data_IF_188260224147
#
_entry.id   IF_188260224147
#
_cell.length_a   1.000
_cell.length_b   1.000
_cell.length_c   1.000
_cell.angle_alpha   90.00
_cell.angle_beta   90.00
_cell.angle_gamma   90.00
#
_symmetry.space_group_name_H-M   'P 1'
#
loop_
_entity.id
_entity.type
_entity.pdbx_description
1 polymer ?
#
# COMPACT_ATOMS: atom_id res chain seq x y z
N UNK A 1 -11.82 -4.03 -25.17
CA UNK A 1 -12.34 -4.18 -23.66
C UNK A 1 -12.05 -2.27 -23.01
N UNK A 2 -13.40 -1.93 -22.89
CA UNK A 2 -13.38 -0.64 -22.24
C UNK A 2 -13.39 -0.29 -21.11
N UNK A 3 -12.38 -0.46 -20.07
CA UNK A 3 -13.07 -0.44 -18.96
C UNK A 3 -13.39 0.85 -18.43
N UNK A 4 -14.14 0.89 -17.56
CA UNK A 4 -14.61 1.98 -17.17
C UNK A 4 -13.75 2.80 -15.80
N UNK A 5 -13.89 3.86 -15.78
CA UNK A 5 -12.75 4.79 -14.58
C UNK A 5 -12.72 3.95 -13.49
N UNK A 6 -13.68 3.44 -12.85
CA UNK A 6 -14.02 2.85 -11.27
C UNK A 6 -13.19 1.10 -11.55
N UNK A 7 -13.90 0.71 -13.02
CA UNK A 7 -13.17 -0.51 -13.03
C UNK A 7 -11.71 -0.67 -12.79
N UNK A 8 -11.18 0.01 -13.95
CA UNK A 8 -9.96 0.59 -13.67
C UNK A 8 -8.72 0.82 -12.63
N UNK A 9 -8.99 1.56 -11.42
CA UNK A 9 -9.02 1.81 -10.10
C UNK A 9 -9.12 0.67 -8.88
N UNK A 10 -10.05 -0.31 -9.21
CA UNK A 10 -10.29 -1.44 -8.47
C UNK A 10 -9.31 -2.64 -9.21
N UNK A 11 -9.64 -2.67 -10.57
CA UNK A 11 -8.23 -3.38 -11.03
C UNK A 11 -6.93 -3.44 -10.53
N UNK A 12 -6.65 -1.92 -10.20
CA UNK A 12 -5.32 -1.50 -9.67
C UNK A 12 -4.93 -1.82 -8.39
N UNK A 13 -6.17 -1.62 -7.65
CA UNK A 13 -6.21 -2.41 -6.26
C UNK A 13 -5.99 -3.41 -5.87
N UNK A 14 -6.79 -4.24 -6.35
CA UNK A 14 -6.48 -5.83 -6.88
C UNK A 14 -5.37 -6.13 -6.03
N UNK A 15 -4.61 -5.96 -7.92
CA UNK A 15 -3.45 -6.26 -8.14
C UNK A 15 -2.21 -5.48 -7.44
N UNK A 16 -2.45 -4.46 -6.72
CA UNK A 16 -1.07 -3.69 -5.80
C UNK A 16 -1.64 -4.73 -4.80
N UNK A 17 -2.88 -5.05 -4.46
CA UNK A 17 -2.53 -5.83 -2.83
C UNK A 17 -2.33 -7.18 -3.22
N UNK A 18 -1.95 -7.93 -4.31
CA UNK A 18 -1.51 -9.38 -4.86
C UNK A 18 -0.13 -8.86 -4.88
N UNK A 19 0.06 -7.65 -5.36
CA UNK A 19 1.90 -7.67 -5.63
C UNK A 19 1.80 -5.99 -5.48
N UNK A 20 2.12 -5.34 -4.05
CA UNK A 20 2.38 -4.20 -3.77
C UNK A 20 3.70 -3.00 -4.49
N UNK A 21 4.28 -3.99 -4.81
CA UNK A 21 6.05 -3.61 -5.51
C UNK A 21 5.82 -3.10 -7.13
N UNK A 22 4.92 -3.10 -7.76
CA UNK A 22 4.16 -3.68 -8.98
C UNK A 22 5.09 -2.19 -9.49
N UNK A 23 5.42 -2.26 -10.39
CA UNK A 23 5.80 -1.24 -11.34
C UNK A 23 4.74 -0.32 -12.16
N UNK A 24 4.41 0.51 -12.82
CA UNK A 24 3.07 1.74 -13.50
C UNK A 24 3.74 0.53 -14.77
N UNK A 25 4.62 -0.05 -15.39
CA UNK A 25 5.23 -0.99 -16.41
C UNK A 25 4.36 -2.30 -16.37
N UNK A 26 4.73 -2.92 -15.25
CA UNK A 26 3.81 -3.86 -14.76
C UNK A 26 2.01 -3.89 -14.67
N UNK A 27 2.16 -3.08 -13.60
CA UNK A 27 0.41 -2.18 -13.79
C UNK A 27 0.01 -2.00 -15.61
N UNK A 28 0.46 -1.62 -16.22
CA UNK A 28 -0.24 -1.05 -17.89
C UNK A 28 -0.20 -2.49 -18.56
N UNK A 29 0.58 -3.52 -18.70
CA UNK A 29 0.94 -4.88 -19.13
C UNK A 29 -0.25 -5.52 -18.52
N UNK A 30 -0.42 -5.73 -17.47
CA UNK A 30 -1.43 -6.76 -16.62
C UNK A 30 -2.77 -6.07 -17.09
N UNK A 31 -2.93 -4.85 -16.99
CA UNK A 31 -4.19 -4.44 -17.16
C UNK A 31 -4.71 -3.99 -18.74
N UNK A 32 -3.62 -4.47 -19.58
CA UNK A 32 -3.78 -4.27 -21.07
C UNK A 32 -3.92 -3.14 -21.61
N UNK A 33 -3.54 -2.16 -20.65
CA UNK A 33 -3.77 -0.67 -21.10
C UNK A 33 -2.23 0.27 -20.88
N UNK A 34 -2.35 1.65 -21.90
CA UNK A 34 -1.20 2.51 -21.97
C UNK A 34 -1.03 3.12 -20.15
N UNK A 35 0.53 3.00 -19.91
CA UNK A 35 1.13 4.07 -18.82
C UNK A 35 0.31 5.05 -18.43
N UNK A 36 0.11 6.02 -19.62
CA UNK A 36 -0.40 7.24 -20.18
C UNK A 36 -2.07 6.94 -19.53
N UNK A 37 -2.77 6.04 -19.59
CA UNK A 37 -3.83 6.24 -19.53
C UNK A 37 -4.16 5.92 -17.99
N UNK A 38 -3.68 5.09 -16.84
CA UNK A 38 -3.11 4.88 -16.02
C UNK A 38 -3.07 6.00 -14.84
N UNK A 39 -1.92 6.76 -15.42
CA UNK A 39 -1.27 8.41 -14.66
C UNK A 39 -2.51 9.45 -15.54
N UNK A 40 -3.07 9.49 -16.17
CA UNK A 40 -4.45 10.30 -16.58
C UNK A 40 -5.24 10.19 -15.66
N UNK A 41 -6.00 8.78 -15.00
CA UNK A 41 -7.06 8.86 -14.74
C UNK A 41 -6.83 8.52 -13.24
N UNK A 42 -5.08 8.23 -12.62
CA UNK A 42 -5.35 8.65 -10.80
C UNK A 42 -4.78 10.36 -11.12
N UNK A 43 -4.91 11.28 -12.08
CA UNK A 43 -4.68 12.59 -11.94
C UNK A 43 -6.50 13.16 -11.65
N UNK A 44 -7.26 12.34 -12.63
CA UNK A 44 -8.64 12.44 -12.54
C UNK A 44 -9.13 12.74 -11.83
N UNK A 45 -9.02 11.44 -11.03
CA UNK A 45 -9.90 11.14 -10.55
C UNK A 45 -9.33 10.67 -9.01
N UNK A 46 -8.38 11.42 -8.53
CA UNK A 46 -7.60 10.94 -7.10
C UNK A 46 -6.58 11.99 -6.84
N UNK A 47 -6.05 12.81 -8.07
CA UNK A 47 -5.51 14.03 -7.98
C UNK A 47 -3.84 13.35 -7.50
N UNK A 48 -3.32 12.71 -7.93
CA UNK A 48 -2.16 11.64 -7.16
C UNK A 48 -1.36 10.79 -8.57
N UNK A 49 0.01 10.55 -8.31
CA UNK A 49 0.24 10.06 -8.93
C UNK A 49 0.96 8.64 -8.86
N UNK A 50 0.71 7.54 -9.28
CA UNK A 50 0.73 6.22 -8.95
C UNK A 50 1.83 5.66 -8.21
N UNK A 51 2.58 6.06 -7.65
CA UNK A 51 3.57 6.16 -6.63
C UNK A 51 3.08 6.70 -5.58
N UNK A 52 2.02 7.22 -5.46
CA UNK A 52 1.48 8.02 -4.12
C UNK A 52 0.35 7.06 -3.96
N UNK A 53 -0.27 6.58 -4.73
CA UNK A 53 -1.60 5.57 -5.49
C UNK A 53 -0.88 3.73 -4.72
N UNK A 54 0.04 3.65 -4.83
CA UNK A 54 0.89 2.40 -4.75
C UNK A 54 1.03 2.91 -3.16
N UNK A 55 2.00 3.65 -2.52
CA UNK A 55 2.17 4.13 -1.33
C UNK A 55 0.83 4.02 -0.42
N UNK A 56 -0.58 4.58 -1.07
CA UNK A 56 -1.90 4.57 0.10
C UNK A 56 -2.02 3.12 -0.21
N UNK A 57 -2.21 2.46 -1.07
CA UNK A 57 -2.16 0.64 -0.73
C UNK A 57 -0.98 0.26 0.20
N UNK A 58 -0.01 0.12 -0.22
CA UNK A 58 1.30 -0.38 0.63
C UNK A 58 0.68 -0.07 2.30
N UNK A 59 0.08 1.39 2.52
CA UNK A 59 -0.08 1.90 4.27
C UNK A 59 -1.29 0.91 4.00
N UNK A 60 -1.88 1.06 3.45
CA UNK A 60 -3.68 0.31 3.86
C UNK A 60 -3.07 -1.43 4.47
N UNK A 61 -2.43 -1.78 3.76
CA UNK A 61 -1.99 -3.39 3.83
C UNK A 61 -1.66 -3.65 5.06
N UNK A 62 -0.43 -2.14 5.22
CA UNK A 62 0.65 -2.89 6.14
C UNK A 62 0.02 -2.05 7.58
N UNK A 63 -1.17 -1.08 7.89
CA UNK A 63 -2.13 -1.19 8.95
C UNK A 63 -2.96 -2.11 9.28
N UNK A 64 -3.58 -2.98 8.37
CA UNK A 64 -4.13 -4.19 8.15
C UNK A 64 -3.46 -5.03 9.10
N UNK A 65 -2.51 -5.57 8.39
CA UNK A 65 -1.58 -6.70 8.68
C UNK A 65 -0.98 -6.22 10.59
N UNK A 66 -0.62 -5.40 10.34
CA UNK A 66 0.14 -4.84 11.99
C UNK A 66 -1.29 -4.80 12.82
N UNK A 67 -2.52 -4.80 12.63
CA UNK A 67 -3.47 -4.41 13.60
C UNK A 67 -3.58 -6.11 13.96
N UNK A 68 -3.79 -6.90 12.76
CA UNK A 68 -4.43 -7.94 12.74
C UNK A 68 -3.62 -9.26 13.07
N UNK A 69 -2.58 -9.21 12.36
CA UNK A 69 -1.47 -10.31 12.77
C UNK A 69 -0.61 -9.85 13.94
N UNK A 70 -1.22 -10.23 15.11
CA UNK A 70 -0.30 -10.20 16.43
C UNK A 70 1.01 -11.44 16.39
N UNK A 71 0.63 -12.54 15.64
CA UNK A 71 1.71 -13.77 15.78
C UNK A 71 2.61 -13.46 15.09
N UNK A 72 2.74 -12.50 13.97
CA UNK A 72 3.77 -12.37 12.84
C UNK A 72 4.64 -11.20 13.48
N UNK A 73 5.50 -10.92 13.42
CA UNK A 73 6.80 -9.95 14.00
C UNK A 73 7.05 -9.01 12.81
N UNK A 74 7.29 -8.20 13.49
CA UNK A 74 7.23 -6.28 12.15
C UNK A 74 8.05 -6.57 11.30
N UNK A 75 9.35 -7.50 11.57
CA UNK A 75 10.23 -7.65 10.55
C UNK A 75 9.28 -9.03 9.47
N UNK A 76 8.78 -9.60 9.66
CA UNK A 76 8.14 -10.56 8.68
C UNK A 76 7.37 -9.61 8.06
N UNK A 77 6.27 -8.29 8.41
CA UNK A 77 5.54 -7.94 7.75
C UNK A 77 6.32 -7.06 6.80
N UNK A 78 7.16 -6.70 7.38
CA UNK A 78 7.88 -6.14 6.11
C UNK A 78 8.59 -6.32 5.05
N UNK A 79 9.17 -7.54 5.20
CA UNK A 79 9.66 -8.60 4.19
C UNK A 79 8.87 -8.82 3.11
N UNK A 80 7.44 -8.95 3.76
CA UNK A 80 6.33 -9.75 2.76
C UNK A 80 5.51 -8.00 2.12
N UNK A 81 5.79 -7.19 2.43
CA UNK A 81 5.22 -6.15 1.89
C UNK A 81 6.55 -5.69 0.93
N UNK A 82 7.98 -6.68 0.76
CA UNK A 82 8.54 -6.17 0.02
C UNK A 82 9.78 -5.24 0.54
N UNK A 83 10.24 -4.87 1.49
CA UNK A 83 11.21 -3.96 2.39
C UNK A 83 12.24 -5.07 2.62
N UNK A 84 13.16 -4.66 2.48
CA UNK A 84 14.82 -5.06 2.66
C UNK A 84 15.27 -5.09 4.03
N UNK A 85 14.38 -4.28 5.13
CA UNK A 85 14.56 -3.78 6.92
C UNK A 85 13.23 -3.78 7.30
N UNK A 86 12.86 -4.15 8.76
CA UNK A 86 12.18 -3.54 9.53
C UNK A 86 12.87 -1.84 9.79
N UNK A 87 13.33 -1.57 9.34
CA UNK A 87 13.72 0.06 9.84
C UNK A 87 13.05 1.11 8.45
N UNK A 88 13.49 0.02 7.45
CA UNK A 88 13.21 0.94 5.96
C UNK A 88 11.29 1.24 6.31
N UNK A 89 10.54 0.08 6.53
CA UNK A 89 9.61 0.02 6.73
C UNK A 89 9.11 0.77 7.85
N UNK A 90 9.63 1.32 9.06
CA UNK A 90 9.45 1.94 10.00
C UNK A 90 9.40 2.74 9.70
N UNK A 91 10.16 3.72 9.22
CA UNK A 91 10.34 5.04 8.37
C UNK A 91 9.42 5.26 7.39
N UNK A 92 9.08 4.36 6.71
CA UNK A 92 7.79 4.26 5.38
C UNK A 92 6.28 4.95 6.57
N UNK A 93 6.33 3.90 7.37
CA UNK A 93 5.07 4.02 8.57
C UNK A 93 5.00 5.55 9.21
N UNK A 94 6.02 5.75 9.60
CA UNK A 94 6.14 6.88 10.68
C UNK A 94 5.96 8.12 9.72
N UNK A 95 6.31 8.08 8.42
CA UNK A 95 6.45 9.35 7.33
C UNK A 95 5.09 9.33 7.15
N UNK A 96 4.23 8.34 6.82
CA UNK A 96 2.70 8.37 6.11
C UNK A 96 1.90 8.12 7.06
N UNK A 97 1.85 7.51 7.99
CA UNK A 97 0.45 7.67 9.46
C UNK A 97 0.99 8.87 10.61
N UNK A 98 2.09 8.83 10.56
CA UNK A 98 2.78 9.41 11.88
C UNK A 98 3.05 8.63 12.76
N UNK A 99 2.85 7.67 12.90
CA UNK A 99 3.16 6.98 14.10
C UNK A 99 4.23 5.68 14.12
N UNK A 100 4.52 4.97 14.85
CA UNK A 100 5.79 3.91 14.38
C UNK A 100 4.72 2.64 14.21
N UNK A 101 5.26 1.65 13.60
CA UNK A 101 4.41 0.37 13.52
C UNK A 101 4.19 -0.57 15.14
N UNK A 102 4.73 -0.12 15.86
CA UNK A 102 4.89 -0.44 17.47
C UNK A 102 3.91 0.04 18.16
N UNK A 103 3.53 1.28 17.61
CA UNK A 103 2.55 1.81 18.42
C UNK A 103 1.04 1.17 17.81
N UNK A 104 1.25 1.57 16.36
CA UNK A 104 -0.22 0.60 15.75
C UNK A 104 0.02 -0.61 15.74
N UNK A 105 0.89 -1.70 16.22
CA UNK A 105 0.05 -2.43 16.50
C UNK A 105 -0.29 -2.65 18.33
N UNK A 106 0.00 -2.24 19.11
CA UNK A 106 0.16 -2.12 20.40
C UNK A 106 -0.99 -0.91 20.73
N UNK A 107 -2.02 -0.53 20.35
CA UNK A 107 -2.88 0.31 20.47
C UNK A 107 -2.80 0.94 21.91
N UNK A 108 -2.31 1.66 22.55
CA UNK A 108 -2.08 1.81 23.91
C UNK A 108 -3.47 1.23 25.03
N UNK A 109 -3.36 0.10 25.30
CA UNK A 109 -3.85 -0.43 26.45
C UNK A 109 -3.47 0.63 27.68
N UNK A 110 -4.09 1.39 27.90
CA UNK A 110 -4.60 1.99 29.09
C UNK A 110 -3.68 1.65 30.36
N UNK A 111 -2.58 2.15 30.00
CA UNK A 111 -1.90 1.95 32.25
C UNK A 111 -2.97 2.62 32.89
N UNK A 112 -4.12 2.16 33.05
CA UNK A 112 -5.03 2.79 34.28
C UNK A 112 -4.00 2.06 35.47
N UNK A 113 -3.68 3.06 36.52
CA UNK A 113 -3.10 3.13 37.89
C UNK A 113 -4.16 2.04 38.79
#
# INVERSE_FOLDING_TARGET
MVYSAEELLEAMDTRLTASPRATLSQMAQELGVSRRTIVRLLRMARNMSYRSYQQSVLLRIALERLRHDKNVTIKEIALSLGYSSSADFARFIRSKAGACPSNIRRPRGSHVP
#
